data_IF_060007848832
#
_entry.id   IF_060007848832
#
_cell.length_a   1.000
_cell.length_b   1.000
_cell.length_c   1.000
_cell.angle_alpha   90.00
_cell.angle_beta   90.00
_cell.angle_gamma   90.00
#
_symmetry.space_group_name_H-M   'P 1'
#
loop_
_entity.id
_entity.type
_entity.pdbx_description
1 polymer ?
#
# COMPACT_ATOMS: atom_id res chain seq x y z
N UNK A 1 10.11 -29.44 -33.95
CA UNK A 1 9.22 -28.64 -33.01
C UNK A 1 9.52 -28.51 -31.28
N UNK A 2 9.29 -29.68 -31.00
CA UNK A 2 9.16 -30.02 -29.84
C UNK A 2 10.33 -29.69 -28.59
N UNK A 3 11.83 -30.19 -29.24
CA UNK A 3 13.05 -29.42 -28.83
C UNK A 3 13.32 -28.20 -28.71
N UNK A 4 12.69 -27.29 -29.60
CA UNK A 4 12.85 -25.93 -29.83
C UNK A 4 12.30 -25.23 -28.44
N UNK A 5 10.92 -26.26 -28.58
CA UNK A 5 9.99 -25.18 -26.79
C UNK A 5 10.21 -25.56 -25.52
N UNK A 6 11.08 -26.95 -25.10
CA UNK A 6 11.70 -27.38 -24.09
C UNK A 6 13.14 -26.42 -23.80
N UNK A 7 14.01 -26.40 -25.14
CA UNK A 7 14.86 -25.22 -24.83
C UNK A 7 14.75 -24.17 -24.22
N UNK A 8 13.80 -23.62 -24.67
CA UNK A 8 13.19 -22.09 -24.45
C UNK A 8 12.41 -22.47 -23.42
N UNK A 9 12.06 -23.21 -22.81
CA UNK A 9 11.33 -23.71 -21.46
C UNK A 9 12.33 -23.14 -20.35
N UNK A 10 13.37 -23.91 -20.62
CA UNK A 10 14.40 -24.45 -19.91
C UNK A 10 15.16 -22.97 -19.39
N UNK A 11 15.38 -22.05 -20.85
CA UNK A 11 16.51 -20.96 -20.53
C UNK A 11 15.42 -20.02 -19.59
N UNK A 12 13.81 -20.00 -19.47
CA UNK A 12 13.13 -19.21 -18.77
C UNK A 12 13.44 -19.50 -17.91
N UNK A 13 13.11 -20.69 -17.07
CA UNK A 13 13.36 -21.17 -16.14
C UNK A 13 14.78 -20.60 -15.47
N UNK A 14 16.00 -20.89 -15.67
CA UNK A 14 17.54 -20.70 -15.76
C UNK A 14 17.21 -18.81 -15.29
N UNK A 15 16.68 -18.44 -16.33
CA UNK A 15 16.81 -16.65 -16.39
C UNK A 15 15.95 -15.99 -15.17
N UNK A 16 14.68 -16.92 -14.74
CA UNK A 16 14.09 -16.38 -13.52
C UNK A 16 15.03 -17.45 -12.14
N UNK A 17 15.14 -17.71 -12.33
CA UNK A 17 16.22 -18.33 -10.97
C UNK A 17 17.35 -17.98 -10.84
N UNK A 18 17.89 -16.69 -12.18
CA UNK A 18 19.00 -15.60 -12.13
C UNK A 18 18.36 -14.71 -10.86
N UNK A 19 17.19 -13.96 -11.63
CA UNK A 19 16.71 -13.02 -11.23
C UNK A 19 16.45 -13.39 -9.68
N UNK A 20 15.77 -14.72 -8.95
CA UNK A 20 15.55 -14.66 -7.77
C UNK A 20 16.63 -14.55 -6.65
N UNK A 21 17.67 -15.43 -7.38
CA UNK A 21 19.41 -15.06 -6.53
C UNK A 21 19.49 -13.83 -6.52
N UNK A 22 19.29 -12.90 -7.49
CA UNK A 22 20.31 -11.55 -7.45
C UNK A 22 19.80 -10.84 -6.55
N UNK A 23 17.91 -10.96 -6.60
CA UNK A 23 16.99 -10.31 -5.11
C UNK A 23 17.11 -10.91 -4.19
N UNK A 24 17.49 -12.10 -3.80
CA UNK A 24 17.97 -12.31 -2.57
C UNK A 24 19.57 -12.33 -2.22
N UNK A 25 20.28 -11.67 -2.71
CA UNK A 25 21.26 -11.29 -2.59
C UNK A 25 21.53 -9.84 -2.13
N UNK A 26 20.58 -8.74 -2.97
CA UNK A 26 20.11 -7.73 -2.48
C UNK A 26 19.51 -7.16 -1.12
N UNK A 27 18.95 -8.02 -1.15
CA UNK A 27 18.27 -8.53 0.43
C UNK A 27 19.31 -8.99 1.71
N UNK A 28 20.40 -9.74 1.24
CA UNK A 28 21.21 -10.37 2.23
C UNK A 28 22.14 -8.76 1.90
N UNK A 29 22.57 -7.86 1.36
CA UNK A 29 22.92 -6.99 1.41
C UNK A 29 22.43 -5.47 1.98
N UNK A 30 21.07 -5.67 1.70
CA UNK A 30 20.49 -4.53 2.61
C UNK A 30 20.07 -4.69 4.32
N UNK A 31 20.25 -6.58 4.53
CA UNK A 31 20.47 -7.01 5.71
C UNK A 31 21.48 -6.52 6.94
N UNK A 32 22.57 -7.07 6.26
CA UNK A 32 24.22 -6.35 6.71
C UNK A 32 24.16 -4.93 6.76
N UNK A 33 23.44 -4.02 5.98
CA UNK A 33 23.53 -2.69 6.06
C UNK A 33 23.06 -2.40 7.18
N UNK A 34 21.92 -2.82 7.42
CA UNK A 34 20.82 -2.40 8.63
C UNK A 34 21.52 -2.88 9.82
N UNK A 35 21.91 -3.95 10.09
CA UNK A 35 22.64 -4.44 11.42
C UNK A 35 24.01 -3.96 11.59
N UNK A 36 24.40 -3.11 10.45
CA UNK A 36 25.79 -2.14 10.64
C UNK A 36 25.74 -0.97 11.28
N UNK A 37 24.44 -0.22 10.55
CA UNK A 37 24.23 0.92 11.24
C UNK A 37 23.13 1.12 12.55
N UNK A 38 23.02 -0.43 12.87
CA UNK A 38 22.62 -0.29 14.25
C UNK A 38 23.66 -0.52 15.18
N UNK A 39 24.55 -1.03 14.88
CA UNK A 39 26.37 -1.22 15.58
C UNK A 39 26.88 0.52 15.85
N UNK A 40 27.08 1.39 14.41
CA UNK A 40 27.26 2.52 14.41
C UNK A 40 25.89 3.25 14.96
N UNK A 41 24.67 3.37 15.10
CA UNK A 41 23.97 3.99 16.09
C UNK A 41 24.62 3.94 17.58
N UNK A 42 24.63 2.48 18.19
CA UNK A 42 24.94 2.33 19.16
C UNK A 42 26.03 2.85 19.77
N UNK A 43 27.02 3.34 19.25
CA UNK A 43 27.96 3.81 19.55
C UNK A 43 28.28 5.49 19.40
N UNK A 44 27.42 5.89 18.78
CA UNK A 44 27.43 7.86 18.33
C UNK A 44 26.56 7.93 19.44
N UNK A 45 26.12 7.25 20.64
CA UNK A 45 25.33 8.51 21.70
C UNK A 45 25.76 8.31 23.03
N UNK A 46 26.77 8.57 22.95
CA UNK A 46 28.05 9.22 23.79
C UNK A 46 28.20 10.95 23.99
N UNK A 47 28.09 11.27 22.28
CA UNK A 47 28.79 12.47 22.18
C UNK A 47 27.80 13.49 21.25
N UNK A 48 26.51 13.29 21.59
CA UNK A 48 25.45 14.83 21.00
C UNK A 48 24.74 15.20 22.30
N UNK A 49 24.84 16.16 23.07
CA UNK A 49 24.20 16.98 23.94
C UNK A 49 24.84 18.56 23.81
N UNK A 50 24.30 19.44 23.65
CA UNK A 50 23.82 21.01 23.53
C UNK A 50 24.58 21.09 21.85
N UNK A 51 24.03 21.58 20.91
CA UNK A 51 23.84 23.24 20.93
C UNK A 51 22.39 22.89 19.23
N UNK A 52 21.57 23.50 19.56
CA UNK A 52 20.58 23.90 18.59
C UNK A 52 19.74 25.08 19.17
N UNK A 53 20.48 26.36 19.41
CA UNK A 53 19.76 27.66 19.00
C UNK A 53 19.27 28.45 17.49
N UNK A 54 18.32 28.66 17.52
CA UNK A 54 17.80 29.17 16.45
C UNK A 54 18.29 30.55 15.95
N UNK A 55 18.55 30.58 14.52
CA UNK A 55 18.29 31.45 13.94
C UNK A 55 18.21 31.41 12.72
N UNK A 56 16.79 32.39 12.08
CA UNK A 56 15.86 32.37 10.90
C UNK A 56 17.03 33.14 10.16
N UNK A 57 16.50 33.59 8.88
CA UNK A 57 16.68 34.85 8.23
C UNK A 57 16.15 33.61 6.77
N UNK A 58 15.09 35.30 6.10
CA UNK A 58 14.32 35.23 5.32
C UNK A 58 15.59 35.81 4.22
N UNK A 59 15.33 35.30 2.59
CA UNK A 59 15.54 36.59 1.62
C UNK A 59 14.81 35.74 0.17
N UNK A 60 14.68 36.43 -0.23
CA UNK A 60 13.56 36.82 -1.81
C UNK A 60 14.69 36.73 -2.84
N UNK A 61 14.07 35.65 -4.22
CA UNK A 61 15.11 36.37 -5.37
C UNK A 61 13.92 36.23 -6.15
N UNK A 62 12.91 36.87 -6.93
CA UNK A 62 13.84 38.22 -7.68
C UNK A 62 13.38 36.97 -9.36
N UNK A 63 12.54 37.44 -10.39
CA UNK A 63 12.01 37.34 -11.52
C UNK A 63 12.37 38.60 -12.90
N UNK A 64 12.95 37.50 -13.73
CA UNK A 64 13.08 38.95 -14.83
C UNK A 64 14.14 38.53 -16.04
N UNK A 65 12.99 38.63 -17.62
CA UNK A 65 14.17 39.06 -18.83
C UNK A 65 13.80 37.80 -19.46
N UNK A 66 12.67 38.02 -20.58
CA UNK A 66 12.31 38.57 -22.29
C UNK A 66 13.52 37.86 -23.10
N UNK A 67 13.68 37.83 -23.72
CA UNK A 67 13.25 37.59 -25.12
C UNK A 67 13.86 37.46 -26.76
N UNK A 68 12.64 37.23 -27.66
CA UNK A 68 12.72 37.41 -29.24
C UNK A 68 13.50 36.21 -29.90
N UNK A 69 12.87 35.45 -30.71
CA UNK A 69 12.55 35.77 -32.40
C UNK A 69 14.05 35.45 -33.55
N UNK A 70 13.71 34.85 -34.56
CA UNK A 70 13.30 35.00 -36.01
C UNK A 70 12.71 33.60 -36.37
N UNK A 71 11.74 33.80 -37.41
CA UNK A 71 11.66 33.16 -38.84
C UNK A 71 11.50 33.51 -39.84
N UNK A 72 12.43 32.23 -41.02
CA UNK A 72 12.39 32.50 -42.35
C UNK A 72 12.89 31.11 -43.15
N UNK A 73 11.87 30.97 -43.73
CA UNK A 73 11.94 29.64 -45.16
C UNK A 73 12.49 30.33 -46.31
N UNK A 74 12.62 29.86 -47.28
CA UNK A 74 12.72 29.50 -48.34
C UNK A 74 12.91 28.41 -49.53
N UNK A 75 11.75 28.22 -50.34
CA UNK A 75 11.77 27.04 -51.16
C UNK A 75 12.15 27.58 -52.90
N UNK A 76 12.79 26.91 -53.60
CA UNK A 76 12.53 26.81 -55.03
C UNK A 76 13.02 25.42 -55.19
N UNK A 77 12.51 24.72 -57.10
CA UNK A 77 11.22 24.98 -57.51
C UNK A 77 11.93 23.30 -58.36
N UNK A 78 10.98 23.39 -59.06
CA UNK A 78 10.65 22.23 -60.12
C UNK A 78 11.20 22.05 -61.24
N UNK A 79 11.54 21.19 -61.60
CA UNK A 79 11.63 21.52 -63.12
C UNK A 79 11.84 19.34 -63.70
N UNK A 80 11.13 18.79 -64.61
CA UNK A 80 11.01 17.83 -65.43
C UNK A 80 11.61 17.82 -66.76
N UNK A 81 12.51 16.55 -67.56
CA UNK A 81 12.25 16.46 -68.62
C UNK A 81 12.45 14.74 -68.85
N UNK A 82 11.34 14.39 -69.68
CA UNK A 82 11.39 12.87 -70.21
C UNK A 82 12.23 12.91 -71.34
N UNK A 83 12.97 11.57 -71.28
CA UNK A 83 13.36 11.09 -73.40
C UNK A 83 13.35 9.25 -72.74
N UNK A 84 12.58 9.26 -73.77
CA UNK A 84 12.40 7.77 -74.20
C UNK A 84 13.72 6.74 -74.89
N UNK A 85 13.55 5.79 -73.59
CA UNK A 85 15.05 5.21 -73.99
C UNK A 85 14.34 3.09 -73.90
N UNK A 86 14.87 1.95 -74.72
CA UNK A 86 14.84 0.95 -75.06
C UNK A 86 14.16 -0.08 -74.29
N UNK A 87 13.06 -0.64 -74.99
CA UNK A 87 12.04 -1.71 -74.33
C UNK A 87 13.22 -3.19 -73.31
N UNK A 88 14.31 -3.53 -73.65
CA UNK A 88 15.01 -4.31 -73.10
C UNK A 88 16.03 -3.80 -72.10
N UNK A 89 16.69 -2.79 -72.17
CA UNK A 89 16.96 -2.10 -70.56
C UNK A 89 15.75 -2.28 -69.52
N UNK A 90 14.31 -2.32 -69.90
CA UNK A 90 13.61 -2.00 -68.99
C UNK A 90 13.60 -3.39 -67.93
N UNK A 91 14.16 -4.29 -68.96
CA UNK A 91 13.54 -5.68 -67.66
C UNK A 91 14.74 -6.08 -66.82
N UNK A 92 16.09 -5.35 -66.85
CA UNK A 92 17.12 -5.49 -65.71
C UNK A 92 16.79 -4.47 -64.82
N UNK A 93 16.44 -3.25 -65.29
CA UNK A 93 16.29 -2.16 -64.77
C UNK A 93 15.01 -2.14 -63.87
N UNK A 94 14.01 -3.09 -64.02
CA UNK A 94 12.81 -3.02 -63.49
C UNK A 94 12.94 -4.08 -62.60
N UNK A 95 13.62 -5.43 -62.69
CA UNK A 95 14.27 -6.12 -61.51
C UNK A 95 15.22 -5.38 -60.15
N UNK A 96 16.12 -4.70 -60.69
CA UNK A 96 16.85 -3.68 -59.81
C UNK A 96 16.27 -2.79 -58.98
N UNK A 97 15.14 -2.62 -59.83
CA UNK A 97 14.10 -1.17 -59.09
C UNK A 97 13.06 -1.64 -58.44
N UNK A 98 12.56 -3.08 -58.62
CA UNK A 98 11.29 -3.68 -57.74
C UNK A 98 12.53 -4.68 -56.43
N UNK A 99 13.50 -4.64 -56.94
CA UNK A 99 14.67 -5.25 -55.68
C UNK A 99 14.58 -4.05 -54.98
N UNK A 100 14.87 -3.08 -55.29
CA UNK A 100 15.38 -2.12 -54.14
C UNK A 100 13.99 -1.26 -53.86
N UNK A 101 13.12 -1.32 -54.30
CA UNK A 101 11.68 -0.96 -53.96
C UNK A 101 11.38 -2.02 -52.23
N UNK A 102 11.33 -3.02 -52.82
CA UNK A 102 11.22 -4.41 -51.90
C UNK A 102 12.00 -4.47 -50.60
N UNK A 103 13.22 -3.82 -50.99
CA UNK A 103 14.20 -2.92 -49.88
C UNK A 103 13.76 -2.12 -49.13
N UNK A 104 13.37 -0.89 -49.78
CA UNK A 104 12.48 0.41 -49.05
C UNK A 104 11.59 0.14 -48.57
N UNK A 105 10.81 -1.09 -49.07
CA UNK A 105 9.50 -1.55 -48.01
C UNK A 105 9.38 -2.04 -47.08
N UNK A 106 10.29 -2.96 -46.93
CA UNK A 106 11.08 -4.05 -46.16
C UNK A 106 11.94 -2.91 -45.15
N UNK A 107 12.56 -1.96 -45.15
CA UNK A 107 13.23 -0.85 -44.48
C UNK A 107 12.16 -0.33 -43.69
N UNK A 108 11.03 0.51 -44.46
CA UNK A 108 10.24 1.00 -44.10
C UNK A 108 8.96 0.48 -43.05
N UNK A 109 9.09 -1.11 -43.52
CA UNK A 109 8.26 -1.75 -42.67
C UNK A 109 8.45 -2.22 -41.20
N UNK A 110 10.25 -1.95 -41.38
CA UNK A 110 10.90 -2.40 -40.32
C UNK A 110 11.38 -1.11 -39.38
N UNK A 111 10.82 -0.22 -39.92
CA UNK A 111 11.03 1.45 -39.20
C UNK A 111 9.92 1.67 -37.75
N UNK A 112 8.94 1.31 -38.75
CA UNK A 112 7.91 1.68 -37.21
C UNK A 112 8.07 0.45 -36.11
N UNK A 113 8.61 -0.67 -36.44
CA UNK A 113 8.61 -1.84 -35.54
C UNK A 113 9.95 -1.62 -34.36
N UNK A 114 10.85 -1.30 -35.13
CA UNK A 114 12.15 -0.47 -34.60
C UNK A 114 11.90 0.77 -33.49
N UNK A 115 10.58 2.03 -34.17
CA UNK A 115 10.89 2.67 -33.69
C UNK A 115 9.88 2.71 -32.27
N UNK A 116 9.02 1.92 -32.19
CA UNK A 116 8.55 1.39 -30.81
C UNK A 116 8.97 0.46 -30.36
N UNK A 117 9.80 -0.38 -30.46
CA UNK A 117 10.56 -1.14 -29.87
C UNK A 117 11.67 0.12 -29.28
N UNK A 118 11.91 1.12 -29.55
CA UNK A 118 13.30 1.88 -29.48
C UNK A 118 12.77 2.93 -28.02
N UNK A 119 11.09 2.74 -28.81
CA UNK A 119 9.96 3.75 -27.59
C UNK A 119 10.08 3.13 -26.05
N UNK A 120 9.49 1.48 -26.38
CA UNK A 120 9.45 0.76 -25.45
C UNK A 120 10.67 0.50 -23.82
N UNK A 121 11.63 0.76 -25.28
CA UNK A 121 13.04 0.51 -24.07
C UNK A 121 13.62 1.52 -23.58
N UNK A 122 13.26 3.05 -23.69
CA UNK A 122 13.22 4.11 -23.46
C UNK A 122 11.85 4.62 -22.38
N UNK A 123 10.84 4.34 -22.40
CA UNK A 123 9.99 4.08 -21.32
C UNK A 123 10.30 2.70 -20.28
N UNK A 124 10.27 1.93 -20.59
CA UNK A 124 11.12 0.74 -19.27
C UNK A 124 12.33 1.38 -18.74
N UNK A 125 13.34 2.27 -19.53
CA UNK A 125 14.22 3.01 -19.02
C UNK A 125 14.02 3.57 -18.11
N UNK A 126 12.75 4.92 -18.17
CA UNK A 126 12.08 5.78 -17.42
C UNK A 126 11.64 5.12 -16.25
N UNK A 127 10.81 3.66 -16.44
CA UNK A 127 10.11 3.31 -15.29
C UNK A 127 11.13 2.83 -14.40
N UNK A 128 11.52 1.93 -14.91
CA UNK A 128 13.69 1.31 -13.88
C UNK A 128 14.49 2.45 -13.44
N UNK A 129 14.24 3.55 -13.87
CA UNK A 129 14.54 4.74 -13.39
C UNK A 129 14.19 5.56 -11.84
N UNK A 130 12.51 5.36 -12.32
CA UNK A 130 11.98 5.64 -11.40
C UNK A 130 11.41 4.51 -9.88
N UNK A 131 11.51 3.34 -10.51
CA UNK A 131 11.79 2.55 -9.40
C UNK A 131 12.86 2.12 -8.86
N UNK A 132 13.96 2.71 -9.24
CA UNK A 132 15.76 2.60 -8.54
C UNK A 132 15.56 4.17 -7.72
N UNK A 133 14.42 4.92 -7.86
CA UNK A 133 14.69 6.48 -7.11
C UNK A 133 15.39 5.84 -5.64
N UNK A 134 16.37 5.68 -5.21
CA UNK A 134 16.44 5.63 -3.77
C UNK A 134 15.52 6.00 -2.76
N UNK A 135 14.78 5.89 -1.84
CA UNK A 135 14.00 6.57 -1.18
C UNK A 135 14.77 7.65 -0.17
N UNK A 136 14.70 9.13 -0.10
CA UNK A 136 14.83 9.80 0.30
C UNK A 136 15.84 9.55 1.61
N UNK A 137 16.95 9.58 2.10
CA UNK A 137 17.41 9.31 3.16
C UNK A 137 16.56 9.74 4.50
N UNK A 138 16.61 11.41 4.39
CA UNK A 138 16.07 11.52 5.54
C UNK A 138 14.05 10.99 6.48
N UNK A 139 13.61 10.67 5.15
CA UNK A 139 12.43 9.78 4.89
C UNK A 139 12.63 8.59 5.98
N UNK A 140 13.98 7.71 5.22
CA UNK A 140 14.48 6.47 6.23
C UNK A 140 14.78 7.19 7.33
N UNK A 141 15.24 7.88 7.97
CA UNK A 141 15.61 8.27 9.33
C UNK A 141 14.66 8.78 10.27
N UNK A 142 13.39 9.72 9.57
CA UNK A 142 12.43 9.83 10.00
C UNK A 142 12.10 8.63 10.81
N UNK A 143 11.33 7.62 9.67
CA UNK A 143 10.83 6.57 9.94
C UNK A 143 11.60 5.67 11.17
N UNK A 144 12.58 6.05 11.23
CA UNK A 144 13.30 5.33 12.30
C UNK A 144 13.70 5.96 13.91
N UNK A 145 13.55 7.10 13.61
CA UNK A 145 13.42 8.02 14.71
C UNK A 145 11.88 7.83 15.49
N UNK A 146 10.86 8.12 14.41
CA UNK A 146 9.41 7.51 15.24
C UNK A 146 9.70 6.03 15.57
N UNK A 147 9.99 5.14 15.11
CA UNK A 147 9.90 3.47 15.62
C UNK A 147 10.91 3.46 17.06
N UNK A 148 12.11 4.76 17.41
CA UNK A 148 12.66 4.32 18.21
C UNK A 148 11.86 4.82 18.83
N UNK A 149 11.05 6.27 19.02
CA UNK A 149 10.48 7.08 19.85
C UNK A 149 9.18 6.29 20.34
N UNK A 150 8.55 5.53 19.77
CA UNK A 150 7.31 4.40 20.08
C UNK A 150 7.95 3.10 21.31
N UNK A 151 8.86 2.56 20.52
CA UNK A 151 10.09 1.84 21.08
C UNK A 151 10.36 2.01 23.28
N UNK A 152 10.73 3.65 22.63
CA UNK A 152 11.39 4.23 24.45
C UNK A 152 9.72 4.39 24.85
N UNK A 153 8.63 5.07 24.30
CA UNK A 153 7.19 5.16 25.36
C UNK A 153 7.33 3.66 25.78
N UNK A 154 6.97 2.71 25.04
CA UNK A 154 6.49 1.59 25.51
C UNK A 154 7.70 0.76 26.61
N UNK A 155 8.89 1.12 26.60
CA UNK A 155 9.77 0.93 27.72
C UNK A 155 9.76 1.62 28.97
N UNK A 156 9.05 3.25 28.51
CA UNK A 156 8.76 3.74 30.07
C UNK A 156 7.68 3.78 30.33
N UNK A 157 6.99 3.42 29.40
CA UNK A 157 5.50 2.92 30.35
C UNK A 157 5.42 1.68 31.18
N UNK A 158 5.92 0.08 30.46
CA UNK A 158 6.17 -0.92 31.22
C UNK A 158 6.82 -0.82 32.50
N UNK A 159 7.84 0.38 32.73
CA UNK A 159 9.05 0.37 33.60
C UNK A 159 7.95 1.61 34.78
N UNK A 160 7.26 1.90 34.14
CA UNK A 160 6.25 2.76 35.27
C UNK A 160 6.05 2.09 36.19
N UNK A 161 6.05 2.45 37.93
CA UNK A 161 5.89 2.15 38.89
C UNK A 161 4.38 2.99 39.02
N UNK A 162 4.62 3.85 38.86
CA UNK A 162 3.45 5.48 38.95
C UNK A 162 2.00 5.11 38.30
N UNK A 163 1.18 4.92 39.30
CA UNK A 163 -0.38 4.83 38.72
C UNK A 163 -0.66 6.41 37.38
N UNK A 164 -0.47 7.59 38.21
CA UNK A 164 -0.88 8.54 37.74
C UNK A 164 -0.15 8.68 35.97
N UNK A 165 1.29 8.71 36.40
CA UNK A 165 2.05 8.67 35.00
C UNK A 165 1.83 7.42 34.10
N UNK A 166 1.78 5.88 34.65
CA UNK A 166 0.97 5.35 33.55
C UNK A 166 0.03 5.09 32.79
N UNK A 167 -1.16 6.39 33.79
CA UNK A 167 -2.07 6.76 32.96
C UNK A 167 -1.93 7.53 31.69
N UNK A 168 -0.90 8.65 32.26
CA UNK A 168 -0.47 9.75 30.78
C UNK A 168 0.16 9.10 29.96
N UNK A 169 0.63 7.92 29.98
CA UNK A 169 1.54 6.69 29.11
C UNK A 169 0.47 6.33 28.38
N UNK A 170 -0.63 5.86 28.96
CA UNK A 170 -1.78 5.09 28.24
C UNK A 170 -2.41 6.19 27.34
N UNK A 171 -2.54 6.88 27.69
CA UNK A 171 -3.49 8.50 27.00
C UNK A 171 -2.60 8.54 25.83
N UNK A 172 -1.10 8.68 26.23
CA UNK A 172 -0.46 9.37 24.94
C UNK A 172 -0.13 8.20 23.91
N UNK A 173 -0.25 7.29 24.59
CA UNK A 173 -0.24 6.06 23.61
C UNK A 173 -1.76 5.34 22.79
N UNK A 174 -2.95 5.88 23.31
CA UNK A 174 -3.67 5.97 22.50
C UNK A 174 -4.11 7.10 21.61
N UNK A 175 -3.29 8.33 22.06
CA UNK A 175 -3.96 9.37 21.03
C UNK A 175 -2.40 9.19 19.91
N UNK A 176 -1.72 8.69 20.02
CA UNK A 176 -0.74 8.03 19.11
C UNK A 176 -1.36 7.30 18.42
N UNK A 177 -1.92 6.23 18.55
CA UNK A 177 -2.36 5.08 17.88
C UNK A 177 -3.54 6.13 16.99
N UNK A 178 -4.77 6.76 17.61
CA UNK A 178 -5.54 7.13 16.36
C UNK A 178 -4.92 8.40 16.01
N UNK A 179 -4.30 8.60 15.91
CA UNK A 179 -3.13 9.83 14.72
C UNK A 179 -2.40 9.09 13.69
N UNK A 180 -1.54 7.43 13.70
CA UNK A 180 -1.28 7.10 13.22
C UNK A 180 -2.41 6.52 12.10
N UNK A 181 -3.75 5.98 12.74
CA UNK A 181 -5.02 5.74 11.83
C UNK A 181 -5.31 6.63 11.16
N UNK A 182 -5.59 8.03 11.83
CA UNK A 182 -5.78 9.50 10.98
C UNK A 182 -4.86 9.96 9.54
N UNK A 183 -3.52 9.34 9.70
CA UNK A 183 -2.20 9.41 8.81
C UNK A 183 -2.46 8.46 7.46
N UNK A 184 -3.51 7.16 7.75
CA UNK A 184 -3.35 6.30 6.94
C UNK A 184 -4.07 6.94 5.62
N UNK A 185 -3.50 7.53 4.37
CA UNK A 185 -4.99 7.94 3.60
C UNK A 185 -4.67 6.82 1.99
N UNK A 186 -5.21 7.49 1.01
CA UNK A 186 -5.66 6.05 0.08
C UNK A 186 -4.24 6.51 -0.53
N UNK A 187 -3.03 7.80 -0.44
CA UNK A 187 -2.15 7.56 -1.17
C UNK A 187 -1.22 6.84 -0.06
N UNK A 188 -1.22 6.56 0.96
CA UNK A 188 -0.20 6.03 1.97
C UNK A 188 -0.66 4.99 1.37
N UNK A 189 -1.73 4.04 1.50
CA UNK A 189 -2.43 2.58 0.94
C UNK A 189 -1.72 2.09 -0.42
N UNK A 190 -1.51 3.33 -1.75
CA UNK A 190 -1.17 2.74 -2.38
C UNK A 190 0.31 2.63 -2.79
N UNK A 191 1.54 2.76 -1.81
CA UNK A 191 2.45 2.57 -1.33
C UNK A 191 2.87 1.45 -0.45
N UNK A 192 3.30 0.51 -0.90
CA UNK A 192 3.88 -0.68 0.02
C UNK A 192 4.71 -0.16 1.38
N UNK A 193 5.72 0.44 1.08
CA UNK A 193 6.48 0.37 2.04
C UNK A 193 6.44 1.50 3.09
N UNK A 194 4.93 2.53 3.09
CA UNK A 194 5.32 3.34 3.77
C UNK A 194 3.75 2.77 4.66
N UNK A 195 2.89 1.69 3.87
CA UNK A 195 1.94 1.30 4.71
C UNK A 195 2.44 0.14 5.24
N UNK A 196 3.35 -0.47 5.15
CA UNK A 196 3.83 -1.65 6.01
C UNK A 196 4.60 -0.55 7.59
N UNK A 197 5.08 0.51 7.14
CA UNK A 197 5.29 1.26 8.47
C UNK A 197 4.40 1.65 9.32
N UNK A 198 3.43 2.02 8.62
CA UNK A 198 2.22 2.20 9.36
C UNK A 198 1.37 1.47 10.19
N UNK A 199 1.10 0.16 9.15
CA UNK A 199 0.84 -0.89 9.74
C UNK A 199 1.72 -1.69 10.76
N UNK A 200 3.10 -1.80 10.64
CA UNK A 200 3.65 -1.71 12.23
C UNK A 200 3.34 -1.06 13.05
N UNK A 201 3.40 0.59 12.95
CA UNK A 201 3.44 1.16 14.34
C UNK A 201 1.85 1.40 14.76
N UNK A 202 0.82 0.99 13.96
CA UNK A 202 -0.85 0.85 14.47
C UNK A 202 -0.86 -0.73 15.25
N UNK A 203 -0.04 -1.72 14.34
CA UNK A 203 -0.20 -3.13 15.32
C UNK A 203 0.84 -3.11 16.65
N UNK A 204 1.58 -2.40 17.08
CA UNK A 204 2.47 -2.31 18.46
C UNK A 204 1.54 -1.23 19.03
N UNK A 205 1.19 -0.09 18.63
CA UNK A 205 0.42 1.00 19.69
C UNK A 205 -0.89 -0.31 19.95
N UNK A 206 -1.77 -0.77 18.90
CA UNK A 206 -3.28 -1.52 18.82
C UNK A 206 -3.06 -2.54 20.26
N UNK A 207 -1.88 -3.51 20.19
CA UNK A 207 -1.45 -4.50 20.96
C UNK A 207 -1.34 -3.71 22.35
N UNK A 208 -0.48 -2.71 22.67
CA UNK A 208 -0.12 -2.15 23.67
C UNK A 208 -0.93 -1.70 24.33
N UNK A 209 -1.62 -0.29 24.00
CA UNK A 209 -3.02 0.31 24.51
C UNK A 209 -3.95 0.55 24.23
N UNK A 210 -5.17 -0.70 23.40
CA UNK A 210 -6.05 -0.80 22.22
C UNK A 210 -6.43 -1.63 22.68
N UNK A 211 -5.98 -3.02 22.61
CA UNK A 211 -6.38 -4.59 22.57
C UNK A 211 -7.25 -4.57 24.16
N UNK A 212 -6.85 -4.12 25.49
CA UNK A 212 -7.08 -4.68 26.55
C UNK A 212 -7.46 -3.82 27.17
N UNK A 213 -8.07 -2.76 26.35
CA UNK A 213 -8.29 -1.46 26.97
C UNK A 213 -9.89 -1.47 26.85
N UNK A 214 -10.71 -1.54 27.87
CA UNK A 214 -12.44 -1.47 27.97
C UNK A 214 -12.58 0.11 27.64
N UNK A 215 -12.58 1.01 28.16
CA UNK A 215 -12.27 2.31 27.38
C UNK A 215 -12.12 2.92 26.05
N UNK A 216 -11.38 1.99 25.29
CA UNK A 216 -10.84 2.15 24.03
C UNK A 216 -12.19 1.51 23.08
N UNK A 217 -12.40 -0.21 23.34
CA UNK A 217 -12.75 -1.04 22.37
C UNK A 217 -14.03 -0.30 22.00
N UNK A 218 -14.90 0.76 22.19
CA UNK A 218 -16.24 0.73 21.25
C UNK A 218 -15.62 2.34 20.58
N UNK A 219 -14.57 2.68 20.95
CA UNK A 219 -14.05 4.23 19.94
C UNK A 219 -13.14 3.59 19.02
N UNK A 220 -13.17 2.39 19.02
CA UNK A 220 -11.90 1.15 18.20
C UNK A 220 -13.27 1.04 17.07
N UNK A 221 -14.01 0.34 17.73
CA UNK A 221 -15.54 0.13 16.27
C UNK A 221 -16.06 0.95 16.05
N UNK A 222 -16.17 2.74 16.64
CA UNK A 222 -16.75 4.16 15.98
C UNK A 222 -16.04 4.08 14.93
N UNK A 223 -14.28 3.86 15.05
CA UNK A 223 -13.61 4.37 14.14
C UNK A 223 -13.78 2.97 12.80
N UNK A 224 -13.46 1.99 13.06
CA UNK A 224 -13.76 0.81 12.04
C UNK A 224 -14.89 1.12 11.14
N UNK A 225 -16.04 1.40 12.11
CA UNK A 225 -17.63 2.01 10.98
C UNK A 225 -17.15 3.12 9.81
N UNK A 226 -16.71 4.13 10.38
CA UNK A 226 -16.53 5.04 10.16
C UNK A 226 -15.21 4.96 8.57
N UNK A 227 -14.74 4.27 8.86
CA UNK A 227 -12.86 4.06 7.66
C UNK A 227 -13.18 2.27 7.74
N UNK A 228 -14.23 1.93 6.79
CA UNK A 228 -14.56 0.48 6.13
C UNK A 228 -13.54 0.23 5.47
N UNK A 229 -12.53 1.11 4.89
CA UNK A 229 -10.92 0.79 3.69
C UNK A 229 -9.95 0.31 4.58
N UNK A 230 -9.83 0.46 5.99
CA UNK A 230 -8.28 0.09 6.91
C UNK A 230 -9.26 -1.14 7.56
N UNK A 231 -10.38 -1.45 7.98
CA UNK A 231 -10.56 -2.57 8.81
C UNK A 231 -9.65 -3.56 9.22
N UNK A 232 -9.10 -3.95 7.72
CA UNK A 232 -8.20 -5.05 7.78
C UNK A 232 -6.97 -4.98 8.69
N UNK A 233 -7.03 -3.56 8.82
CA UNK A 233 -5.34 -2.90 9.98
C UNK A 233 -6.11 -2.97 11.15
N UNK A 234 -6.89 -2.48 11.37
CA UNK A 234 -8.27 -2.21 13.22
C UNK A 234 -8.61 -3.66 13.41
N UNK A 235 -9.48 -4.12 12.55
CA UNK A 235 -9.62 -5.64 13.22
C UNK A 235 -9.12 -6.87 13.85
N UNK A 236 -7.67 -6.92 13.99
CA UNK A 236 -6.95 -7.93 14.81
C UNK A 236 -6.85 -7.42 16.23
N UNK A 237 -7.22 -6.06 16.03
CA UNK A 237 -6.65 -5.08 17.38
C UNK A 237 -8.57 -5.09 18.11
N UNK A 238 -9.04 -5.26 17.56
CA UNK A 238 -10.80 -5.31 18.03
C UNK A 238 -11.14 -6.45 18.67
N UNK A 239 -11.34 -6.29 19.86
CA UNK A 239 -11.72 -7.48 21.01
C UNK A 239 -12.94 -7.26 21.64
N UNK A 240 -14.18 -7.40 21.61
CA UNK A 240 -15.24 -7.09 22.10
C UNK A 240 -15.47 -7.16 23.30
N UNK A 241 -14.74 -8.55 23.72
CA UNK A 241 -14.75 -9.35 24.95
C UNK A 241 -14.50 -8.61 25.84
N UNK A 242 -13.56 -7.58 25.99
CA UNK A 242 -13.24 -6.68 26.81
C UNK A 242 -13.84 -5.20 27.60
N UNK A 243 -14.85 -5.42 26.60
CA UNK A 243 -16.37 -4.67 26.90
C UNK A 243 -17.31 -5.25 26.72
N UNK A 244 -18.08 -5.74 28.19
CA UNK A 244 -18.75 -6.59 28.36
C UNK A 244 -20.07 -6.29 28.42
N UNK A 245 -19.81 -4.52 28.54
CA UNK A 245 -21.51 -3.70 29.21
C UNK A 245 -22.23 -3.24 28.30
N UNK A 246 -21.37 -3.22 27.02
CA UNK A 246 -21.80 -2.40 25.93
C UNK A 246 -21.55 -3.35 24.92
N UNK A 247 -21.37 -4.71 24.85
CA UNK A 247 -21.24 -5.99 23.86
C UNK A 247 -22.60 -5.35 22.93
N UNK A 248 -23.48 -5.93 23.38
CA UNK A 248 -24.71 -5.78 22.81
C UNK A 248 -24.80 -4.65 22.15
N UNK A 249 -24.86 -3.41 22.55
CA UNK A 249 -24.78 -2.38 21.88
C UNK A 249 -23.61 -2.43 20.54
N UNK A 250 -22.64 -2.61 20.76
CA UNK A 250 -21.80 -2.48 19.65
C UNK A 250 -21.99 -3.76 18.93
N UNK A 251 -22.57 -4.61 18.96
CA UNK A 251 -23.14 -6.08 18.45
C UNK A 251 -24.09 -5.24 17.54
N UNK A 252 -25.13 -4.71 18.19
CA UNK A 252 -26.47 -3.83 17.31
C UNK A 252 -25.73 -2.76 16.12
N UNK A 253 -24.78 -2.10 16.48
CA UNK A 253 -24.71 -1.32 15.67
C UNK A 253 -23.67 -1.47 14.66
N UNK A 254 -23.11 -2.89 14.82
CA UNK A 254 -22.33 -3.28 13.08
C UNK A 254 -23.25 -4.47 12.65
N UNK A 255 -24.29 -4.51 13.64
CA UNK A 255 -25.53 -5.26 12.37
C UNK A 255 -26.44 -3.97 11.23
N UNK A 256 -26.75 -2.93 11.91
CA UNK A 256 -27.56 -1.38 11.25
C UNK A 256 -26.49 -0.97 10.44
N UNK A 257 -25.84 -1.20 10.53
CA UNK A 257 -24.80 -0.38 9.64
C UNK A 257 -24.61 -0.97 7.75
N UNK A 258 -24.40 0.44 7.38
CA UNK A 258 -24.59 0.02 5.72
C UNK A 258 -23.18 -0.95 4.98
N UNK A 259 -22.60 -1.58 5.77
CA UNK A 259 -21.01 -2.06 5.58
C UNK A 259 -21.53 -3.21 4.70
N UNK A 260 -20.31 -3.22 3.76
CA UNK A 260 -20.04 -4.23 3.02
C UNK A 260 -20.26 -6.11 3.80
N UNK A 261 -21.07 -7.16 2.83
CA UNK A 261 -21.49 -7.99 3.69
C UNK A 261 -20.41 -8.87 4.49
N UNK A 262 -19.17 -8.64 3.36
CA UNK A 262 -17.39 -9.13 3.90
C UNK A 262 -17.36 -8.63 5.49
N UNK A 263 -17.10 -7.19 5.29
CA UNK A 263 -17.07 -6.15 6.46
C UNK A 263 -17.72 -6.87 7.57
N UNK A 264 -18.86 -6.83 7.37
CA UNK A 264 -20.05 -7.01 8.28
C UNK A 264 -19.62 -8.37 8.97
N UNK A 265 -19.30 -9.19 8.13
CA UNK A 265 -19.05 -10.40 8.60
C UNK A 265 -18.02 -10.85 9.19
N UNK A 266 -16.70 -9.97 8.99
CA UNK A 266 -15.27 -9.64 9.41
C UNK A 266 -15.57 -9.78 11.12
N UNK A 267 -16.78 -8.29 11.67
CA UNK A 267 -16.50 -7.81 12.36
C UNK A 267 -18.10 -8.54 13.89
N UNK A 268 -18.42 -9.00 13.05
CA UNK A 268 -20.01 -10.45 13.21
C UNK A 268 -18.75 -10.99 14.12
N UNK A 269 -18.33 -11.88 13.86
CA UNK A 269 -17.14 -12.70 13.99
C UNK A 269 -16.05 -12.51 15.00
N UNK A 270 -15.80 -11.22 15.15
CA UNK A 270 -15.19 -11.16 16.43
C UNK A 270 -16.16 -11.36 17.88
N UNK A 271 -17.17 -11.16 17.59
CA UNK A 271 -18.35 -11.34 18.93
C UNK A 271 -18.47 -12.36 19.31
N UNK A 272 -17.26 -13.33 21.14
CA UNK A 272 -17.59 -14.39 21.27
C UNK A 272 -18.75 -14.36 22.19
N UNK A 273 -19.41 -14.52 21.95
CA UNK A 273 -20.99 -15.45 22.66
C UNK A 273 -20.73 -16.01 23.89
N UNK A 274 -19.98 -17.00 23.46
CA UNK A 274 -20.09 -18.13 24.76
C UNK A 274 -18.62 -17.11 25.46
N UNK A 275 -17.71 -16.42 25.31
CA UNK A 275 -17.13 -15.94 26.09
C UNK A 275 -17.77 -15.37 27.25
N UNK A 276 -18.74 -14.23 26.42
CA UNK A 276 -19.77 -13.24 26.76
C UNK A 276 -21.04 -13.77 28.09
N UNK A 277 -21.38 -14.92 27.37
CA UNK A 277 -22.57 -15.46 28.32
C UNK A 277 -21.81 -16.03 29.85
N UNK A 278 -20.61 -16.10 29.75
CA UNK A 278 -19.32 -16.84 30.55
C UNK A 278 -19.39 -15.82 31.54
N UNK A 279 -19.45 -14.62 31.33
CA UNK A 279 -19.55 -12.95 32.43
C UNK A 279 -20.30 -12.96 32.74
N UNK A 280 -21.47 -13.66 32.35
CA UNK A 280 -23.09 -13.69 33.44
C UNK A 280 -23.78 -12.31 32.89
N UNK A 281 -24.16 -11.90 31.57
CA UNK A 281 -25.00 -10.82 31.45
C UNK A 281 -26.43 -11.12 32.05
N UNK A 282 -26.49 -10.01 32.35
CA UNK A 282 -28.17 -9.38 33.16
C UNK A 282 -29.08 -10.06 32.14
N UNK A 283 -29.79 -10.21 32.58
CA UNK A 283 -31.45 -10.91 31.46
C UNK A 283 -31.92 -9.97 30.95
N UNK A 284 -31.57 -8.64 31.45
CA UNK A 284 -32.17 -7.56 30.46
C UNK A 284 -31.09 -7.23 28.98
N UNK A 285 -29.76 -7.41 29.33
CA UNK A 285 -28.89 -7.61 28.42
C UNK A 285 -28.96 -8.79 27.65
N UNK A 286 -29.18 -10.21 28.08
CA UNK A 286 -29.94 -10.93 27.07
C UNK A 286 -30.81 -11.28 26.03
N UNK A 287 -32.08 -10.50 26.79
CA UNK A 287 -33.57 -10.42 26.19
C UNK A 287 -32.83 -9.39 25.28
N UNK A 288 -32.05 -7.95 24.97
CA UNK A 288 -31.61 -7.22 24.55
C UNK A 288 -31.42 -7.43 23.27
N UNK A 289 -30.11 -8.63 23.34
CA UNK A 289 -29.35 -9.22 22.45
C UNK A 289 -30.16 -10.46 21.63
N UNK A 290 -30.95 -11.18 22.08
CA UNK A 290 -31.79 -11.96 21.58
C UNK A 290 -32.81 -11.03 20.53
N UNK A 291 -33.71 -9.65 21.28
CA UNK A 291 -34.31 -8.96 20.23
C UNK A 291 -33.23 -8.26 18.76
N UNK A 292 -31.70 -8.14 18.87
CA UNK A 292 -31.31 -7.77 17.93
C UNK A 292 -30.48 -8.98 16.94
N UNK A 293 -30.01 -10.50 17.32
CA UNK A 293 -30.39 -11.21 16.63
C UNK A 293 -31.70 -11.76 15.98
N UNK A 294 -32.82 -11.72 16.46
CA UNK A 294 -34.12 -11.98 15.77
C UNK A 294 -34.55 -10.93 14.84
N UNK A 295 -34.07 -9.55 15.07
CA UNK A 295 -34.81 -8.79 14.03
C UNK A 295 -33.38 -9.28 12.54
N UNK A 296 -32.01 -9.37 12.98
CA UNK A 296 -31.19 -9.24 12.23
C UNK A 296 -31.62 -10.71 10.87
N UNK A 297 -32.32 -12.00 11.59
CA UNK A 297 -32.54 -13.07 11.15
C UNK A 297 -33.85 -12.72 10.14
N UNK A 298 -34.49 -11.75 10.72
CA UNK A 298 -35.66 -12.00 10.20
C UNK A 298 -35.50 -10.83 9.02
N UNK A 299 -34.32 -9.96 8.95
CA UNK A 299 -34.01 -9.01 7.86
C UNK A 299 -33.14 -10.08 7.02
N UNK A 300 -32.82 -11.35 7.40
CA UNK A 300 -32.47 -12.19 6.03
C UNK A 300 -33.23 -12.86 5.48
N UNK A 301 -34.57 -13.15 5.62
CA UNK A 301 -35.09 -13.83 5.60
C UNK A 301 -35.30 -15.56 5.81
N UNK A 302 -36.09 -16.25 5.30
CA UNK A 302 -35.68 -17.47 5.18
C UNK A 302 -35.13 -18.46 4.18
N UNK A 303 -35.07 -17.72 3.26
CA UNK A 303 -34.45 -17.63 1.96
C UNK A 303 -33.29 -16.72 1.57
N UNK A 304 -31.83 -16.84 2.48
CA UNK A 304 -30.96 -15.74 2.37
C UNK A 304 -30.87 -15.36 1.21
N UNK A 305 -30.43 -14.27 0.07
CA UNK A 305 -29.51 -14.60 -0.70
C UNK A 305 -28.18 -15.19 -1.02
N UNK A 306 -27.69 -15.20 -2.28
CA UNK A 306 -26.12 -16.23 -1.55
C UNK A 306 -25.15 -14.80 -1.30
N UNK A 307 -24.76 -13.79 -1.06
CA UNK A 307 -24.26 -12.99 -1.02
C UNK A 307 -25.21 -12.38 0.78
N UNK A 308 -25.67 -12.55 1.28
CA UNK A 308 -26.07 -12.41 2.35
C UNK A 308 -26.30 -14.08 3.20
N UNK A 309 -26.43 -14.70 3.07
CA UNK A 309 -26.01 -16.08 3.68
C UNK A 309 -24.82 -16.57 4.37
N UNK A 310 -23.52 -15.78 4.69
CA UNK A 310 -22.71 -15.96 5.43
C UNK A 310 -23.26 -14.82 6.66
N UNK A 311 -23.66 -14.01 6.64
CA UNK A 311 -24.47 -13.01 7.81
C UNK A 311 -25.76 -14.00 8.50
N UNK A 312 -26.66 -14.65 7.60
CA UNK A 312 -27.80 -15.53 8.16
C UNK A 312 -26.93 -16.98 9.16
N UNK A 313 -25.79 -17.44 8.54
CA UNK A 313 -25.42 -18.37 9.27
C UNK A 313 -24.57 -18.26 10.29
N UNK A 314 -23.96 -16.70 10.47
CA UNK A 314 -22.97 -16.51 11.63
C UNK A 314 -24.18 -15.82 12.61
N UNK A 315 -25.28 -15.19 12.09
CA UNK A 315 -26.68 -15.61 13.40
C UNK A 315 -26.90 -16.25 13.72
N UNK A 316 -27.38 -17.10 13.20
CA UNK A 316 -27.82 -18.76 13.45
C UNK A 316 -26.73 -19.69 14.26
N UNK A 317 -25.42 -19.66 14.36
CA UNK A 317 -24.41 -20.17 14.89
C UNK A 317 -24.44 -19.18 16.53
N UNK A 318 -24.77 -18.00 16.54
CA UNK A 318 -24.66 -17.26 18.04
C UNK A 318 -26.33 -17.60 18.73
N UNK A 319 -27.24 -18.29 18.05
CA UNK A 319 -28.41 -18.95 18.64
C UNK A 319 -28.58 -20.25 19.19
N UNK A 320 -27.63 -21.08 18.68
CA UNK A 320 -27.64 -22.79 18.72
C UNK A 320 -26.46 -22.77 20.25
#
# INVERSE_FOLDING_TARGET
MQQKFLTNERNRKNHMKGVINKQQERERKAKKVREKLYVELEGSIVHVDETYSSEGNSEDEDWGGEQQDERSGTQAEDSTDEFYESSAGRAHLYNIHNSSKDFYREKKSCDPVRDRASRNREEFKMLMREMLHQMPPDICLNALCVEKTLTLLLKQWKSCQNPAFSKKFEDIGCSTFYMFIDMVSDSVRQFPPTMQFFSTCVELLGKTFIMENRTQTEVLLRTILARPKIVGLLLPIFQPSTCEDSFTEMYENVIQTNLDVEVKFSLLSKFDFRSWLVSKPTLSERMAMMKVLFAALCDCGLEPPVKTTMLSEIYLRKVN
#
